data_IF_840252205699
#
_entry.id   IF_840252205699
#
_cell.length_a   1.000
_cell.length_b   1.000
_cell.length_c   1.000
_cell.angle_alpha   90.00
_cell.angle_beta   90.00
_cell.angle_gamma   90.00
#
_symmetry.space_group_name_H-M   'P 1'
#
loop_
_entity.id
_entity.type
_entity.pdbx_description
1 polymer ?
#
# COMPACT_ATOMS: atom_id res chain seq x y z
N UNK A 1 22.47 27.97 -6.68
CA UNK A 1 21.54 27.55 -7.20
C UNK A 1 19.71 28.14 -6.29
N UNK A 2 19.13 28.53 -6.92
CA UNK A 2 17.24 28.64 -6.35
C UNK A 2 16.79 27.45 -6.01
N UNK A 3 16.16 27.98 -4.89
CA UNK A 3 15.52 26.69 -4.27
C UNK A 3 14.50 26.25 -5.51
N UNK A 4 13.89 27.12 -5.88
CA UNK A 4 13.29 25.87 -7.32
C UNK A 4 13.92 25.28 -7.95
N UNK A 5 15.32 25.16 -8.43
CA UNK A 5 15.93 24.54 -9.63
C UNK A 5 16.47 23.54 -8.77
N UNK A 6 16.69 23.09 -7.08
CA UNK A 6 16.63 22.15 -6.73
C UNK A 6 15.61 21.41 -6.49
N UNK A 7 14.68 21.74 -6.79
CA UNK A 7 13.45 20.98 -5.86
C UNK A 7 12.42 20.67 -7.86
N UNK A 8 12.40 21.39 -8.71
CA UNK A 8 12.09 21.41 -10.20
C UNK A 8 12.22 19.53 -10.30
N UNK A 9 13.26 18.93 -10.33
CA UNK A 9 13.49 17.69 -10.84
C UNK A 9 12.83 16.54 -9.36
N UNK A 10 12.54 17.04 -8.43
CA UNK A 10 11.58 16.13 -8.01
C UNK A 10 10.58 16.48 -8.00
N UNK A 11 9.44 17.35 -8.19
CA UNK A 11 8.50 17.68 -8.42
C UNK A 11 7.54 16.40 -9.17
N UNK A 12 8.16 15.92 -10.62
CA UNK A 12 6.72 14.88 -11.03
C UNK A 12 6.72 13.60 -10.30
N UNK A 13 7.95 13.13 -9.42
CA UNK A 13 8.14 11.83 -8.33
C UNK A 13 7.35 12.61 -7.10
N UNK A 14 7.02 13.61 -6.49
CA UNK A 14 6.24 14.05 -5.49
C UNK A 14 4.65 13.80 -5.24
N UNK A 15 4.14 14.83 -7.05
CA UNK A 15 2.80 14.45 -7.65
C UNK A 15 2.58 12.71 -7.43
N UNK A 16 3.38 11.81 -8.44
CA UNK A 16 3.64 10.86 -8.60
C UNK A 16 2.44 9.76 -6.88
N UNK A 17 3.78 9.87 -6.34
CA UNK A 17 3.62 9.93 -4.91
C UNK A 17 2.50 10.09 -4.17
N UNK A 18 2.11 11.37 -4.30
CA UNK A 18 0.87 12.28 -3.52
C UNK A 18 -0.63 11.75 -4.06
N UNK A 19 -0.67 11.18 -5.86
CA UNK A 19 -1.79 10.47 -6.06
C UNK A 19 -2.08 9.12 -5.61
N UNK A 20 -0.98 8.41 -5.22
CA UNK A 20 -0.80 6.93 -4.96
C UNK A 20 -0.96 6.90 -3.21
N UNK A 21 -0.81 8.08 -2.96
CA UNK A 21 -1.25 7.95 -1.55
C UNK A 21 -2.55 8.74 -1.47
N UNK A 22 -3.34 9.31 -2.20
CA UNK A 22 -4.45 10.11 -1.87
C UNK A 22 -5.70 9.67 -2.49
N UNK A 23 -5.33 8.64 -3.94
CA UNK A 23 -5.82 7.57 -4.36
C UNK A 23 -6.87 8.38 -5.59
N UNK A 24 -6.53 10.01 -5.50
CA UNK A 24 -7.13 10.72 -6.37
C UNK A 24 -6.19 12.12 -7.32
N UNK A 25 -6.26 12.29 -8.13
CA UNK A 25 -5.26 12.93 -8.94
C UNK A 25 -5.36 14.33 -8.68
N UNK A 26 -6.62 15.07 -8.28
CA UNK A 26 -6.41 16.07 -7.73
C UNK A 26 -6.30 16.51 -6.19
N UNK A 27 -6.45 15.69 -5.85
CA UNK A 27 -6.37 15.51 -3.56
C UNK A 27 -4.35 15.52 -4.01
N UNK A 28 -4.10 14.93 -4.49
CA UNK A 28 -3.04 14.60 -4.80
C UNK A 28 -1.67 15.76 -5.26
N UNK A 29 -2.37 16.43 -6.35
CA UNK A 29 -1.66 17.97 -6.77
C UNK A 29 -1.78 18.75 -6.12
N UNK A 30 -3.27 19.39 -5.20
CA UNK A 30 -3.35 20.33 -4.22
C UNK A 30 -2.36 20.14 -3.26
N UNK A 31 -2.32 19.05 -2.31
CA UNK A 31 -1.36 18.72 -1.58
C UNK A 31 0.46 19.18 -1.84
N UNK A 32 0.49 18.82 -3.01
CA UNK A 32 1.78 19.51 -3.61
C UNK A 32 1.83 20.56 -3.57
N UNK A 33 0.66 21.19 -3.97
CA UNK A 33 0.96 22.87 -4.61
C UNK A 33 1.36 23.64 -3.01
N UNK A 34 0.29 23.28 -2.02
CA UNK A 34 0.45 23.67 -0.91
C UNK A 34 1.32 23.53 0.26
N UNK A 35 2.51 22.46 -0.27
CA UNK A 35 3.63 22.39 -0.01
C UNK A 35 4.56 23.11 -0.43
N UNK A 36 4.40 23.35 -1.88
CA UNK A 36 5.64 24.52 -2.56
C UNK A 36 5.15 25.70 -2.22
N UNK A 37 3.97 26.11 -1.79
CA UNK A 37 3.61 27.49 -1.54
C UNK A 37 4.26 27.65 -0.32
N UNK A 38 3.88 26.75 1.04
CA UNK A 38 4.06 26.71 2.47
C UNK A 38 5.90 27.08 2.36
N UNK A 39 6.54 26.13 1.47
CA UNK A 39 8.10 27.03 1.05
C UNK A 39 8.35 27.95 0.80
N UNK A 40 7.45 28.40 -0.48
CA UNK A 40 8.09 29.98 -1.15
C UNK A 40 7.78 30.82 -0.33
N UNK A 41 6.47 30.69 0.28
CA UNK A 41 6.45 31.58 1.67
C UNK A 41 7.54 31.61 3.25
N UNK A 42 8.07 30.58 3.03
CA UNK A 42 9.16 30.69 3.97
C UNK A 42 9.02 30.46 5.53
N UNK A 43 7.29 29.40 5.42
CA UNK A 43 6.79 28.59 6.46
C UNK A 43 7.16 27.84 7.29
N UNK A 44 7.80 26.94 5.72
CA UNK A 44 8.18 25.57 5.97
C UNK A 44 9.87 25.65 5.41
N UNK A 45 11.17 25.11 6.24
CA UNK A 45 11.99 25.39 5.60
C UNK A 45 12.46 23.59 5.31
N UNK A 46 13.30 23.61 3.92
CA UNK A 46 14.16 21.81 4.30
C UNK A 46 14.81 22.03 4.91
N UNK A 47 15.55 20.71 5.68
CA UNK A 47 16.44 20.18 6.67
C UNK A 47 17.66 20.34 5.13
N UNK A 48 18.72 21.32 5.67
CA UNK A 48 20.14 21.53 5.10
C UNK A 48 21.04 20.27 5.50
N UNK A 49 20.49 19.42 6.54
CA UNK A 49 20.96 17.63 6.50
C UNK A 49 20.72 16.75 5.61
N UNK A 50 19.59 17.47 4.81
CA UNK A 50 19.21 16.16 3.83
C UNK A 50 19.41 16.17 3.02
N UNK A 51 19.21 15.20 2.15
CA UNK A 51 19.07 15.67 0.52
C UNK A 51 17.74 16.43 0.01
N UNK A 52 17.86 17.00 -0.84
CA UNK A 52 16.78 18.10 -1.33
C UNK A 52 15.88 17.01 -1.35
N UNK A 53 15.21 15.96 -2.29
CA UNK A 53 14.54 14.99 -2.26
C UNK A 53 13.67 14.76 -0.96
N UNK A 54 14.52 14.19 -0.12
CA UNK A 54 14.13 13.73 1.33
C UNK A 54 13.53 14.50 1.96
N UNK A 55 14.05 15.91 1.93
CA UNK A 55 13.92 17.16 2.29
C UNK A 55 12.58 17.47 2.31
N UNK A 56 12.45 17.32 1.04
CA UNK A 56 10.77 17.84 -0.02
C UNK A 56 10.11 16.94 0.39
N UNK A 57 9.80 15.52 0.54
CA UNK A 57 9.06 14.52 1.01
C UNK A 57 8.72 14.91 2.22
N UNK A 58 9.75 15.05 3.28
CA UNK A 58 9.39 15.36 4.94
C UNK A 58 8.56 16.42 4.65
N UNK A 59 8.69 17.80 4.34
CA UNK A 59 8.16 19.02 4.35
C UNK A 59 6.18 18.55 4.17
N UNK A 60 6.12 17.63 2.57
CA UNK A 60 5.13 17.45 2.27
C UNK A 60 4.42 16.65 2.97
N UNK A 61 4.81 15.86 4.22
CA UNK A 61 4.14 14.52 4.82
C UNK A 61 4.36 16.19 6.23
N UNK A 62 4.82 16.30 6.47
CA UNK A 62 4.57 17.76 7.48
C UNK A 62 2.66 18.39 7.55
N UNK A 63 2.97 18.92 6.11
CA UNK A 63 1.29 19.32 5.80
C UNK A 63 0.35 18.20 5.59
N UNK A 64 0.62 17.05 5.16
CA UNK A 64 0.14 16.28 5.08
C UNK A 64 -0.64 15.56 6.17
N UNK A 65 0.17 15.84 7.46
CA UNK A 65 -0.03 15.26 9.11
C UNK A 65 -1.09 16.20 9.01
N UNK A 66 -0.86 17.40 9.46
CA UNK A 66 -1.60 18.68 9.58
C UNK A 66 -2.90 18.65 9.20
N UNK A 67 -3.21 17.97 8.19
CA UNK A 67 -4.95 18.26 7.13
C UNK A 67 -4.95 17.29 6.32
N UNK A 68 -4.77 16.79 6.12
CA UNK A 68 -4.48 15.24 5.19
C UNK A 68 -5.25 14.42 5.79
N UNK A 69 -4.04 13.71 7.17
CA UNK A 69 -4.19 12.47 7.79
C UNK A 69 -5.66 11.97 8.36
N UNK A 70 -6.70 13.18 8.61
CA UNK A 70 -8.02 13.32 9.20
C UNK A 70 -9.18 13.12 8.35
N UNK A 71 -8.94 12.88 6.93
CA UNK A 71 -9.47 12.57 6.29
C UNK A 71 -9.38 11.32 5.87
N UNK A 72 -9.24 10.71 5.92
CA UNK A 72 -8.60 8.98 5.88
C UNK A 72 -9.34 8.21 6.50
N UNK A 73 -10.69 8.52 6.55
CA UNK A 73 -11.74 7.65 7.39
C UNK A 73 -12.06 6.70 5.77
N UNK A 74 -11.92 5.58 5.90
CA UNK A 74 -12.44 4.94 4.48
C UNK A 74 -13.86 4.67 4.34
N UNK A 75 -14.52 5.49 3.70
CA UNK A 75 -15.56 5.03 3.76
C UNK A 75 -16.26 4.06 2.90
N UNK A 76 -17.10 3.45 4.07
CA UNK A 76 -17.55 1.94 3.70
C UNK A 76 -18.36 1.61 2.60
N UNK A 77 -18.88 2.86 1.77
CA UNK A 77 -19.38 3.13 0.72
C UNK A 77 -18.81 2.83 -0.62
N UNK A 78 -18.62 1.71 -0.96
CA UNK A 78 -18.88 1.11 -2.60
C UNK A 78 -17.57 0.49 -3.15
N UNK A 79 -16.75 -0.09 -2.27
CA UNK A 79 -15.26 -0.64 -2.92
C UNK A 79 -15.47 -2.15 -3.21
N UNK A 80 -16.31 -2.12 -4.26
CA UNK A 80 -16.45 -3.03 -4.84
C UNK A 80 -14.82 -3.72 -5.87
N UNK A 81 -15.05 -5.03 -5.63
CA UNK A 81 -13.46 -5.93 -6.00
C UNK A 81 -13.06 -5.15 -6.84
N UNK A 82 -12.57 -3.90 -6.91
CA UNK A 82 -11.67 -3.24 -7.36
C UNK A 82 -10.43 -3.75 -8.09
N UNK A 83 -10.12 -4.11 -9.70
CA UNK A 83 -8.81 -4.54 -10.29
C UNK A 83 -8.03 -3.72 -10.11
N UNK A 84 -8.03 -2.74 -9.77
CA UNK A 84 -7.03 -1.46 -9.59
C UNK A 84 -6.33 -1.78 -8.19
N UNK A 85 -5.16 -1.67 -8.82
CA UNK A 85 -3.70 -1.36 -7.65
C UNK A 85 -3.97 -0.13 -6.76
N UNK A 86 -4.36 1.16 -6.76
CA UNK A 86 -4.95 2.15 -6.38
C UNK A 86 -5.78 1.51 -5.40
N UNK A 87 -6.76 1.32 -5.53
CA UNK A 87 -7.71 1.30 -4.56
C UNK A 87 -7.53 0.35 -3.47
N UNK A 88 -6.80 -0.68 -3.91
CA UNK A 88 -5.87 -2.01 -3.09
C UNK A 88 -5.37 -0.99 -1.94
N UNK A 89 -4.10 -0.26 -2.59
CA UNK A 89 -3.79 0.26 -1.67
C UNK A 89 -4.32 1.42 -0.75
N UNK A 90 -5.69 2.22 -0.81
CA UNK A 90 -6.38 2.93 0.17
C UNK A 90 -6.87 1.88 1.16
N UNK A 91 -6.89 0.48 1.08
CA UNK A 91 -7.48 -0.23 2.62
C UNK A 91 -6.47 -0.76 3.11
N UNK A 92 -5.38 -0.48 3.12
CA UNK A 92 -3.91 -0.49 3.61
C UNK A 92 -4.14 0.73 4.38
N UNK A 93 -3.50 0.30 6.14
CA UNK A 93 -3.40 1.21 6.95
C UNK A 93 -2.73 3.01 6.34
N UNK A 94 -3.28 3.98 6.84
CA UNK A 94 -2.70 4.82 5.94
C UNK A 94 -1.06 5.02 6.55
N UNK A 95 -0.39 4.90 7.74
CA UNK A 95 1.08 4.89 8.34
C UNK A 95 1.40 3.38 7.23
N UNK A 96 1.06 2.77 7.52
CA UNK A 96 1.98 1.75 6.35
C UNK A 96 2.16 1.46 4.94
N UNK A 97 0.68 2.35 4.58
CA UNK A 97 0.97 2.66 3.02
C UNK A 97 2.06 3.76 3.10
N UNK A 98 2.12 4.73 3.62
CA UNK A 98 3.00 5.35 3.51
C UNK A 98 4.28 4.93 3.34
N UNK A 99 5.06 4.53 4.05
CA UNK A 99 6.13 3.41 4.26
C UNK A 99 6.30 2.70 2.49
N UNK A 100 5.44 2.14 3.25
CA UNK A 100 5.47 1.17 1.61
C UNK A 100 5.61 1.46 0.32
N UNK A 101 4.50 3.12 0.03
CA UNK A 101 4.91 3.91 -1.03
C UNK A 101 6.15 4.66 -1.40
N UNK A 102 7.02 4.99 0.28
CA UNK A 102 7.95 5.83 0.27
C UNK A 102 8.96 4.73 -0.73
N UNK A 103 9.48 3.12 0.05
CA UNK A 103 10.11 2.63 -0.19
C UNK A 103 10.18 1.47 -1.70
N UNK A 104 8.74 1.49 -1.99
CA UNK A 104 8.74 0.30 -2.77
C UNK A 104 8.29 1.03 -4.31
N UNK A 105 8.08 2.27 -3.64
CA UNK A 105 7.47 3.13 -5.83
C UNK A 105 8.67 4.32 -5.39
N UNK A 106 8.78 4.83 -4.89
CA UNK A 106 9.60 6.16 -4.73
C UNK A 106 11.69 5.61 -4.83
N UNK A 107 11.38 4.49 -4.00
CA UNK A 107 13.11 3.99 -4.07
C UNK A 107 13.43 4.21 -2.99
N UNK A 108 13.36 5.16 -2.16
CA UNK A 108 13.60 5.56 -0.84
C UNK A 108 14.03 4.24 -0.02
N UNK A 109 15.50 4.40 1.00
CA UNK A 109 16.22 3.25 1.88
C UNK A 109 15.22 3.69 2.67
N UNK A 110 14.79 2.65 3.66
CA UNK A 110 14.11 2.60 5.04
C UNK A 110 14.58 3.62 6.05
N UNK A 111 16.03 3.99 5.80
CA UNK A 111 16.17 5.00 7.01
C UNK A 111 15.95 6.67 6.46
N UNK A 112 15.77 6.62 4.98
CA UNK A 112 15.47 8.08 4.64
C UNK A 112 13.73 7.84 4.57
N UNK A 113 13.25 7.14 4.37
CA UNK A 113 11.88 6.91 4.95
C UNK A 113 11.48 7.28 6.53
N UNK A 114 12.41 6.81 7.06
CA UNK A 114 11.95 7.20 8.61
C UNK A 114 12.60 8.95 8.73
N UNK A 115 13.45 9.18 8.23
CA UNK A 115 13.74 10.89 8.18
C UNK A 115 12.33 11.55 7.14
N UNK A 116 11.79 10.85 6.49
CA UNK A 116 10.47 11.29 5.60
C UNK A 116 9.31 11.30 6.78
N UNK A 117 9.29 10.09 7.37
CA UNK A 117 8.12 9.88 8.07
C UNK A 117 8.33 10.65 9.89
N UNK A 118 9.32 11.00 9.86
CA UNK A 118 10.04 11.41 11.21
C UNK A 118 9.69 10.29 12.37
N UNK A 119 10.15 9.12 12.25
CA UNK A 119 10.27 8.30 13.06
C UNK A 119 11.55 7.59 12.96
N UNK A 120 11.52 6.29 13.71
CA UNK A 120 12.92 5.40 13.97
C UNK A 120 13.14 4.11 12.64
N UNK A 121 14.28 3.65 12.56
CA UNK A 121 14.45 2.62 11.34
C UNK A 121 13.49 1.40 11.53
N UNK A 122 13.37 1.10 13.05
CA UNK A 122 12.81 -0.27 13.42
C UNK A 122 10.93 -0.03 13.48
N UNK A 123 10.23 1.31 13.67
CA UNK A 123 8.67 1.59 13.22
C UNK A 123 8.77 1.65 11.75
N UNK A 124 9.38 2.26 10.92
CA UNK A 124 9.66 1.97 9.39
C UNK A 124 9.77 0.90 9.15
N UNK A 125 10.64 -0.12 9.49
CA UNK A 125 10.60 -1.53 9.35
C UNK A 125 9.42 -2.17 9.20
N UNK A 126 8.56 -2.29 10.53
CA UNK A 126 7.37 -2.46 11.31
C UNK A 126 6.52 -2.49 10.58
N UNK A 127 6.74 -1.11 9.79
CA UNK A 127 4.85 -0.43 8.98
C UNK A 127 5.67 -1.28 7.69
N UNK A 128 6.23 -1.24 6.86
CA UNK A 128 6.59 -1.91 5.72
C UNK A 128 6.13 -2.85 5.63
N UNK A 129 6.49 -3.92 7.11
CA UNK A 129 6.19 -5.61 6.80
C UNK A 129 4.69 -5.95 6.77
N UNK A 130 4.02 -4.64 7.62
CA UNK A 130 2.51 -4.55 7.76
C UNK A 130 2.02 -4.42 6.82
N UNK A 131 2.45 -3.18 6.11
CA UNK A 131 1.72 -3.17 4.76
C UNK A 131 2.06 -3.98 3.74
N UNK A 132 2.61 -4.59 3.31
CA UNK A 132 3.09 -6.22 2.73
C UNK A 132 2.08 -7.18 3.06
N UNK A 133 1.93 -7.10 4.40
CA UNK A 133 1.47 -8.34 4.84
C UNK A 133 -0.72 -7.94 4.74
N UNK A 134 -0.99 -6.60 4.85
CA UNK A 134 -2.25 -6.22 4.65
C UNK A 134 -2.47 -6.43 2.64
N UNK A 135 -1.27 -6.12 2.03
CA UNK A 135 -1.55 -6.33 0.76
C UNK A 135 -1.72 -7.79 0.39
N UNK A 136 -1.17 -8.91 1.05
CA UNK A 136 -0.98 -10.05 0.94
C UNK A 136 -2.07 -10.79 0.95
N UNK A 137 -3.01 -10.04 2.28
CA UNK A 137 -4.52 -10.54 2.93
C UNK A 137 -5.59 -10.22 1.66
N UNK A 138 -4.80 -9.03 1.13
CA UNK A 138 -6.61 -8.36 -0.14
C UNK A 138 -6.05 -9.03 -1.41
N UNK A 139 -4.63 -9.68 -1.79
CA UNK A 139 -4.97 -10.94 -2.23
C UNK A 139 -5.34 -12.26 -2.46
N UNK A 140 -5.64 -12.36 -1.14
CA UNK A 140 -6.25 -13.31 -0.04
C UNK A 140 -7.45 -13.85 -1.47
N UNK A 141 -8.00 -15.28 -1.57
CA UNK A 141 -8.88 -15.44 -1.97
C UNK A 141 -9.41 -17.04 -1.42
N UNK A 142 -10.77 -17.75 -1.68
CA UNK A 142 -11.13 -19.07 -1.27
C UNK A 142 -11.13 -20.24 -2.24
N UNK A 143 -9.86 -21.11 -1.87
CA UNK A 143 -9.65 -21.91 -2.76
C UNK A 143 -10.29 -23.43 -2.23
N UNK A 144 -10.81 -23.37 -3.71
CA UNK A 144 -11.52 -25.37 -3.49
C UNK A 144 -9.95 -26.37 -3.90
N UNK A 145 -10.07 -27.24 -3.51
CA UNK A 145 -9.18 -27.89 -3.87
C UNK A 145 -9.76 -29.33 -4.34
N UNK A 146 -9.47 -29.94 -5.59
CA UNK A 146 -10.17 -31.21 -5.75
C UNK A 146 -8.94 -32.09 -6.18
N UNK A 147 -8.88 -32.92 -5.55
CA UNK A 147 -7.85 -33.90 -5.10
C UNK A 147 -8.25 -35.15 -3.98
N UNK A 148 -7.75 -36.59 -5.02
CA UNK A 148 -8.64 -37.72 -4.61
C UNK A 148 -7.17 -38.36 -3.82
N UNK A 149 -5.63 -37.88 -4.11
CA UNK A 149 -4.43 -38.11 -2.84
C UNK A 149 -4.34 -37.52 -1.56
N UNK A 150 -4.95 -38.02 -0.32
CA UNK A 150 -4.69 -37.36 0.42
C UNK A 150 -3.46 -36.41 0.58
N UNK A 151 -2.38 -37.45 0.57
CA UNK A 151 -0.79 -36.57 0.35
C UNK A 151 -0.64 -35.33 -0.75
N UNK A 152 -1.01 -34.97 -1.43
CA UNK A 152 -0.79 -34.22 -2.31
C UNK A 152 -1.72 -33.42 -2.05
N UNK A 153 -3.16 -33.45 -1.96
CA UNK A 153 -4.23 -32.57 -1.23
C UNK A 153 -3.62 -31.79 -0.55
N UNK A 154 -2.93 -32.42 0.79
CA UNK A 154 -2.21 -32.02 1.82
C UNK A 154 -1.04 -31.13 1.52
N UNK A 155 -0.30 -31.07 0.71
CA UNK A 155 0.91 -30.39 0.14
C UNK A 155 0.53 -29.05 -0.89
N UNK A 156 -0.63 -29.47 -1.52
CA UNK A 156 -1.35 -28.41 -1.97
C UNK A 156 -1.89 -27.71 -1.20
N UNK A 157 -2.80 -27.75 -0.14
CA UNK A 157 -3.25 -26.96 0.98
C UNK A 157 -2.00 -26.74 2.09
N UNK A 158 -1.39 -27.14 1.87
CA UNK A 158 0.04 -26.36 2.50
C UNK A 158 0.34 -24.84 1.53
N UNK A 159 0.88 -25.04 0.71
CA UNK A 159 1.21 -24.27 -0.24
C UNK A 159 0.18 -23.13 -0.72
N UNK A 160 -0.56 -23.21 -0.64
CA UNK A 160 -2.19 -22.64 -0.56
C UNK A 160 -2.22 -21.32 0.43
N UNK A 161 -2.16 -22.14 1.41
CA UNK A 161 -2.20 -21.25 3.24
C UNK A 161 -1.02 -20.41 3.22
N UNK A 162 0.52 -20.80 2.80
CA UNK A 162 1.68 -20.15 2.90
C UNK A 162 1.52 -19.33 2.08
N UNK A 163 0.90 -19.07 0.67
CA UNK A 163 0.49 -17.86 -0.35
C UNK A 163 0.02 -17.08 0.32
N UNK A 164 -0.88 -17.35 1.79
CA UNK A 164 -2.14 -16.54 2.60
C UNK A 164 -3.30 -16.50 1.49
N UNK A 165 -3.53 -17.41 0.78
CA UNK A 165 -4.89 -17.56 0.32
C UNK A 165 -5.81 -18.98 1.72
N UNK A 166 -7.06 -19.21 1.58
CA UNK A 166 -7.94 -19.74 2.89
C UNK A 166 -8.29 -20.83 1.47
N UNK A 167 -8.21 -22.21 1.83
CA UNK A 167 -8.74 -23.03 1.50
C UNK A 167 -10.29 -23.33 2.29
N UNK A 168 -10.76 -23.72 1.13
CA UNK A 168 -12.75 -23.51 1.68
C UNK A 168 -13.26 -25.24 1.90
N UNK A 169 -12.58 -26.42 0.96
CA UNK A 169 -12.97 -27.20 1.54
C UNK A 169 -12.28 -27.80 0.13
N UNK A 170 -11.92 -29.71 0.39
CA UNK A 170 -11.05 -30.14 -0.33
C UNK A 170 -12.11 -31.41 -0.58
N UNK A 171 -12.11 -31.34 -1.99
CA UNK A 171 -13.13 -32.78 -2.63
C UNK A 171 -12.23 -33.87 -3.26
N UNK A 172 -13.02 -34.90 -2.94
CA UNK A 172 -12.09 -36.10 -3.25
C UNK A 172 -13.27 -36.74 -4.74
N UNK A 173 -14.16 -36.40 -4.69
CA UNK A 173 -14.80 -37.09 -5.97
C UNK A 173 -15.44 -35.56 -6.95
N UNK A 174 -16.21 -35.57 -8.05
CA UNK A 174 -16.60 -34.78 -9.15
C UNK A 174 -17.85 -34.22 -7.96
N UNK A 175 -18.33 -35.06 -7.58
CA UNK A 175 -19.60 -34.91 -7.06
C UNK A 175 -19.39 -33.99 -5.70
N UNK A 176 -18.84 -34.20 -4.43
CA UNK A 176 -18.43 -33.01 -3.58
C UNK A 176 -17.42 -32.02 -3.86
N UNK A 177 -16.81 -32.12 -5.30
CA UNK A 177 -16.33 -30.52 -5.55
C UNK A 177 -17.40 -29.84 -5.91
N UNK A 178 -18.80 -30.20 -6.76
CA UNK A 178 -19.65 -29.51 -7.15
C UNK A 178 -20.53 -28.81 -5.96
N UNK A 179 -20.67 -30.12 -4.77
CA UNK A 179 -21.27 -29.40 -3.49
C UNK A 179 -20.81 -28.65 -2.77
N UNK A 180 -19.31 -28.60 -3.05
CA UNK A 180 -18.37 -27.60 -2.18
C UNK A 180 -18.66 -26.26 -3.37
N UNK A 181 -18.36 -26.52 -4.25
CA UNK A 181 -18.08 -24.93 -5.12
C UNK A 181 -19.39 -24.72 -5.24
N UNK A 182 -21.00 -25.06 -5.12
CA UNK A 182 -22.04 -24.66 -5.03
C UNK A 182 -22.02 -24.01 -3.42
N UNK A 183 -21.34 -24.41 -2.32
CA UNK A 183 -21.87 -23.73 -0.75
C UNK A 183 -20.61 -22.70 -0.94
N UNK A 184 -19.61 -22.61 -1.42
CA UNK A 184 -18.69 -22.00 -1.16
C UNK A 184 -18.46 -20.95 -2.12
N UNK A 185 -18.72 -20.91 -3.10
CA UNK A 185 -18.18 -20.39 -4.14
C UNK A 185 -16.73 -19.87 -4.27
N UNK A 186 -15.80 -20.66 -4.32
CA UNK A 186 -14.61 -19.79 -4.13
C UNK A 186 -13.99 -19.20 -5.41
N UNK A 187 -12.93 -18.14 -4.90
CA UNK A 187 -12.18 -17.79 -6.18
C UNK A 187 -11.13 -18.43 -7.06
N UNK A 188 -11.18 -19.22 -6.56
CA UNK A 188 -10.06 -19.96 -7.41
C UNK A 188 -10.26 -21.49 -6.83
N UNK A 189 -9.94 -22.19 -8.16
CA UNK A 189 -10.19 -23.72 -7.92
C UNK A 189 -9.10 -24.81 -8.50
N UNK A 190 -8.34 -25.15 -7.52
CA UNK A 190 -7.29 -26.37 -7.99
C UNK A 190 -7.62 -27.75 -7.85
N UNK A 191 -7.28 -28.42 -9.03
CA UNK A 191 -7.87 -29.77 -9.69
C UNK A 191 -6.88 -30.56 -10.39
#
# INVERSE_FOLDING_TARGET
MSLLARLAPHLPYVRRYARALTGDQTSGDQYVRVALEALAAGEKTLDSSLSPRVALYRVFHAIWGATGAHLETPDDGDLAAGTDPRQRLMRIAPRSRQAFLLTALEGFTPSEAAQILSTDFEEVDQLIAKAQAEIDAELATEVLIIEDEPVIAADIEALVRELGHKVVDIAATRSEAVEAAARHRPGLVLA
#
